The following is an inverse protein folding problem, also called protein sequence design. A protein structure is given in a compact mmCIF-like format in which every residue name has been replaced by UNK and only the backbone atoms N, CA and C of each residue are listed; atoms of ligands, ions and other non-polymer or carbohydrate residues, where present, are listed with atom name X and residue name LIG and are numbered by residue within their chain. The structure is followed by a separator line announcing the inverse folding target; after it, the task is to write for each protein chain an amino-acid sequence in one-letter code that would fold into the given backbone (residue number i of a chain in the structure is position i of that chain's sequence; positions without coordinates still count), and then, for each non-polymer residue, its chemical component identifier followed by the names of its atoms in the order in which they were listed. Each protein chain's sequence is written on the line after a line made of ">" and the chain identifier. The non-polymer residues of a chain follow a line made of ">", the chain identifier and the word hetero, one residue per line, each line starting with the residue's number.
data_IF_745322523274
#
_entry.id   IF_745322523274
#
_cell.length_a   1.000
_cell.length_b   1.000
_cell.length_c   1.000
_cell.angle_alpha   90.00
_cell.angle_beta   90.00
_cell.angle_gamma   90.00
#
_symmetry.space_group_name_H-M   'P 1'
#
loop_
_entity.id
_entity.type
_entity.pdbx_description
1 polymer ?
#
# COMPACT_ATOMS: atom_id res chain seq x y z
N UNK A 1 -19.95 27.23 7.24
CA UNK A 1 -19.60 26.00 8.17
C UNK A 1 -18.33 25.09 7.41
N UNK A 2 -17.30 26.12 6.60
CA UNK A 2 -16.02 25.60 5.77
C UNK A 2 -14.96 26.00 6.49
N UNK A 3 -14.88 26.11 7.89
CA UNK A 3 -13.83 26.51 8.62
C UNK A 3 -12.95 25.23 9.52
N UNK A 4 -13.70 24.47 9.69
CA UNK A 4 -13.10 23.10 11.32
C UNK A 4 -12.43 22.41 10.53
N UNK A 5 -12.72 22.11 9.42
CA UNK A 5 -12.04 21.17 8.31
C UNK A 5 -10.43 21.29 8.24
N UNK A 6 -9.84 22.37 7.49
CA UNK A 6 -9.00 23.21 7.19
C UNK A 6 -8.03 23.01 8.65
N UNK A 7 -8.73 23.55 9.75
CA UNK A 7 -7.94 23.57 10.92
C UNK A 7 -7.25 22.04 11.77
N UNK A 8 -7.78 21.12 10.93
CA UNK A 8 -7.45 19.85 11.25
C UNK A 8 -6.17 18.81 9.76
N UNK A 9 -6.38 19.68 9.03
CA UNK A 9 -5.04 19.67 8.60
C UNK A 9 -4.01 20.31 8.34
N UNK A 10 -4.03 21.62 9.27
CA UNK A 10 -2.99 22.17 9.48
C UNK A 10 -1.75 22.02 10.20
N UNK A 11 -2.44 21.15 10.82
CA UNK A 11 -1.66 20.69 12.19
C UNK A 11 -1.14 18.95 12.52
N UNK A 12 -1.18 17.97 11.59
CA UNK A 12 -1.19 16.57 11.69
C UNK A 12 0.12 16.66 11.11
N UNK A 13 1.06 15.44 11.81
CA UNK A 13 2.50 15.15 10.82
C UNK A 13 2.46 13.64 10.63
N UNK A 14 2.53 14.43 9.20
CA UNK A 14 2.47 13.34 8.25
C UNK A 14 3.72 12.32 8.49
N UNK A 15 4.88 12.31 8.98
CA UNK A 15 5.44 11.02 9.03
C UNK A 15 4.76 10.17 9.83
N UNK A 16 4.64 10.71 11.06
CA UNK A 16 3.36 10.07 11.77
C UNK A 16 2.43 8.78 11.12
N UNK A 17 1.47 9.76 10.67
CA UNK A 17 0.17 9.60 9.46
C UNK A 17 0.97 8.40 8.72
N UNK A 18 1.85 8.58 7.69
CA UNK A 18 2.03 7.36 6.92
C UNK A 18 3.06 6.67 7.33
N UNK A 19 3.59 6.94 8.78
CA UNK A 19 4.60 5.49 9.47
C UNK A 19 3.24 4.71 9.61
N UNK A 20 2.18 5.33 10.51
CA UNK A 20 0.79 4.37 11.15
C UNK A 20 0.36 3.91 9.71
N UNK A 21 -0.04 4.70 8.61
CA UNK A 21 -0.52 4.27 7.22
C UNK A 21 -0.01 2.60 6.95
N UNK A 22 1.63 2.35 7.11
CA UNK A 22 2.28 1.67 6.53
C UNK A 22 2.27 0.45 7.64
N UNK A 23 2.31 0.60 9.05
CA UNK A 23 2.49 -0.49 9.74
C UNK A 23 0.93 -1.43 9.34
N UNK A 24 -0.13 -0.40 9.38
CA UNK A 24 -1.30 -1.34 9.13
C UNK A 24 -0.99 -2.21 8.18
N UNK A 25 -0.79 -1.14 6.88
CA UNK A 25 -0.60 -1.90 5.34
C UNK A 25 0.17 -3.49 5.81
N UNK A 26 1.25 -3.77 5.97
CA UNK A 26 2.17 -4.63 6.30
C UNK A 26 1.30 -5.30 7.20
N UNK A 27 0.31 -5.23 8.46
CA UNK A 27 -0.30 -6.12 9.24
C UNK A 27 -1.25 -6.85 8.65
N UNK A 28 -1.59 -6.14 7.32
CA UNK A 28 -2.90 -6.27 6.36
C UNK A 28 -2.64 -7.32 5.40
N UNK A 29 -0.94 -7.07 5.06
CA UNK A 29 -0.31 -8.07 4.44
C UNK A 29 0.71 -9.45 5.06
N UNK A 30 0.38 -9.48 6.07
CA UNK A 30 0.65 -10.62 6.88
C UNK A 30 -0.40 -11.63 7.13
N UNK A 31 -1.54 -10.60 7.09
CA UNK A 31 -2.23 -11.85 7.57
C UNK A 31 -2.84 -12.36 5.88
N UNK A 32 -3.09 -11.54 4.60
CA UNK A 32 -3.27 -12.02 3.52
C UNK A 32 -2.36 -13.54 3.14
N UNK A 33 -1.19 -13.28 3.54
CA UNK A 33 -0.04 -14.70 3.76
C UNK A 33 -0.60 -15.65 4.39
N UNK A 34 -0.70 -15.40 5.64
CA UNK A 34 -1.06 -16.58 6.86
C UNK A 34 -2.46 -16.70 5.94
N UNK A 35 -3.76 -16.13 5.42
CA UNK A 35 -4.69 -16.91 4.84
C UNK A 35 -4.41 -17.65 3.88
N UNK A 36 -3.55 -17.23 3.08
CA UNK A 36 -3.11 -18.22 1.67
C UNK A 36 -2.48 -18.91 2.17
N UNK A 37 -1.78 -19.41 3.20
CA UNK A 37 -0.82 -20.79 3.66
C UNK A 37 -2.22 -21.11 4.66
N UNK A 38 -3.00 -21.02 5.19
CA UNK A 38 -4.14 -21.98 5.64
C UNK A 38 -4.49 -22.56 5.09
N UNK A 39 -4.67 -22.05 3.27
CA UNK A 39 -5.60 -22.77 2.41
C UNK A 39 -4.63 -23.41 1.29
N UNK A 40 -3.09 -23.71 1.92
CA UNK A 40 -2.27 -24.11 0.84
C UNK A 40 -2.75 -25.73 0.64
N UNK A 41 -3.57 -26.49 1.39
CA UNK A 41 -3.52 -27.80 1.16
C UNK A 41 -4.55 -27.93 -0.07
N UNK A 42 -5.28 -26.88 -0.16
CA UNK A 42 -6.50 -26.62 -1.36
C UNK A 42 -5.92 -26.35 -2.62
N UNK A 43 -4.75 -25.58 -2.82
CA UNK A 43 -4.37 -24.56 -3.74
C UNK A 43 -3.24 -25.61 -4.73
N UNK A 44 -3.49 -25.54 -6.01
CA UNK A 44 -2.45 -26.22 -7.03
C UNK A 44 -1.33 -25.17 -6.30
N UNK A 45 -0.24 -25.99 -6.36
CA UNK A 45 1.36 -25.65 -6.08
C UNK A 45 1.84 -24.16 -7.04
N UNK A 46 1.76 -23.78 -7.90
CA UNK A 46 1.61 -23.10 -8.99
C UNK A 46 0.96 -22.08 -8.40
N UNK A 47 -0.07 -21.90 -8.16
CA UNK A 47 -1.24 -20.82 -7.60
C UNK A 47 -0.41 -20.31 -5.95
N UNK A 48 -0.73 -21.57 -5.35
CA UNK A 48 0.12 -21.06 -3.87
C UNK A 48 1.31 -20.10 -3.99
N UNK A 49 2.31 -20.30 -4.80
CA UNK A 49 3.56 -19.54 -5.44
C UNK A 49 3.08 -18.16 -5.58
N UNK A 50 2.33 -18.11 -6.72
CA UNK A 50 2.03 -16.99 -7.61
C UNK A 50 1.15 -15.86 -6.05
N UNK A 51 0.44 -16.68 -5.18
CA UNK A 51 -0.48 -15.34 -4.51
C UNK A 51 0.39 -15.25 -3.64
N UNK A 52 1.19 -16.23 -2.96
CA UNK A 52 2.24 -16.01 -1.82
C UNK A 52 3.56 -14.58 -1.85
N UNK A 53 3.51 -14.57 -3.62
CA UNK A 53 4.91 -13.63 -4.58
C UNK A 53 4.18 -12.57 -4.48
N UNK A 54 2.94 -12.20 -5.27
CA UNK A 54 2.39 -10.98 -5.17
C UNK A 54 2.45 -10.60 -3.62
N UNK A 55 1.77 -11.01 -2.60
CA UNK A 55 1.65 -10.73 -1.23
C UNK A 55 3.33 -10.22 -0.34
N UNK A 56 3.79 -11.00 -0.82
CA UNK A 56 5.19 -11.18 0.01
C UNK A 56 5.89 -9.93 -0.77
N UNK A 57 6.01 -9.82 -1.96
CA UNK A 57 6.37 -8.43 -2.70
C UNK A 57 5.82 -7.11 -2.39
N UNK A 58 4.64 -7.30 -2.17
CA UNK A 58 3.96 -6.18 -1.20
C UNK A 58 4.65 -5.78 0.52
N UNK A 59 4.60 -6.76 0.93
CA UNK A 59 4.51 -6.51 2.20
C UNK A 59 6.48 -6.00 2.14
N UNK A 60 7.16 -6.68 1.27
CA UNK A 60 8.77 -5.90 1.69
C UNK A 60 8.55 -5.28 0.85
N UNK A 61 8.05 -4.55 -0.30
CA UNK A 61 8.09 -3.44 -0.63
C UNK A 61 7.98 -1.77 0.56
N UNK A 62 6.67 -2.26 1.38
CA UNK A 62 5.70 -1.77 2.29
C UNK A 62 6.92 -1.62 3.51
N UNK A 63 7.29 -2.91 4.05
CA UNK A 63 8.20 -2.92 4.81
C UNK A 63 9.84 -2.08 4.76
N UNK A 64 9.94 -2.21 3.52
CA UNK A 64 11.43 -1.85 3.29
C UNK A 64 11.15 -0.14 3.89
N UNK A 65 10.03 0.60 2.94
CA UNK A 65 9.38 1.76 2.93
C UNK A 65 9.06 2.43 4.46
N UNK A 66 8.75 1.58 5.09
CA UNK A 66 8.95 1.66 6.66
C UNK A 66 9.71 1.53 7.66
N UNK A 67 10.69 0.64 7.27
CA UNK A 67 11.83 0.46 8.31
C UNK A 67 12.78 1.61 7.59
N UNK A 68 13.18 1.62 6.64
CA UNK A 68 13.89 3.04 5.91
C UNK A 68 13.13 4.67 6.47
N UNK A 69 12.17 4.85 6.74
CA UNK A 69 11.43 6.31 6.83
C UNK A 69 11.58 6.64 5.19
N UNK A 70 11.46 6.42 4.51
CA UNK A 70 11.23 6.75 3.15
C UNK A 70 9.72 7.42 2.98
N UNK A 71 10.47 9.04 2.85
CA UNK A 71 9.60 10.05 2.46
C UNK A 71 8.92 9.96 1.01
N UNK A 72 7.60 9.98 0.84
CA UNK A 72 6.94 9.40 -0.32
C UNK A 72 7.07 10.75 -0.98
N UNK A 73 6.69 12.17 -0.74
CA UNK A 73 6.99 13.32 -1.19
C UNK A 73 8.01 13.43 -2.00
N UNK A 74 9.24 12.93 -1.71
CA UNK A 74 10.70 13.05 -2.64
C UNK A 74 10.27 12.54 -3.96
N UNK A 75 9.89 11.05 -3.83
CA UNK A 75 9.81 10.22 -4.89
C UNK A 75 8.56 10.88 -5.25
N UNK A 76 7.97 11.58 -5.01
CA UNK A 76 6.25 12.49 -5.73
C UNK A 76 6.55 13.33 -6.36
N UNK A 77 7.87 14.42 -6.15
CA UNK A 77 8.36 15.30 -6.83
C UNK A 77 9.38 15.04 -8.22
N UNK A 78 10.04 13.79 -7.88
CA UNK A 78 11.21 13.43 -8.52
C UNK A 78 10.15 12.84 -10.20
N UNK A 79 9.23 11.90 -9.51
CA UNK A 79 7.99 11.27 -11.06
C UNK A 79 7.58 12.63 -11.59
N UNK A 80 7.18 13.95 -10.81
CA UNK A 80 6.55 15.06 -11.67
C UNK A 80 7.30 15.45 -12.47
N UNK A 81 9.12 15.85 -11.41
CA UNK A 81 9.93 16.73 -11.81
C UNK A 81 10.86 16.17 -13.52
N UNK A 82 10.90 14.70 -12.50
CA UNK A 82 12.12 14.14 -13.95
C UNK A 82 11.84 13.67 -15.20
N UNK A 83 12.54 14.03 -16.33
CA UNK A 83 12.09 14.37 -17.85
C UNK A 83 12.43 12.83 -18.35
N UNK A 84 13.36 11.96 -17.88
CA UNK A 84 14.36 10.34 -18.25
C UNK A 84 12.99 9.75 -17.78
N UNK A 85 12.53 8.57 -19.08
CA UNK A 85 11.01 8.29 -18.43
C UNK A 85 11.42 7.01 -17.65
N UNK A 86 12.90 6.58 -18.13
CA UNK A 86 13.42 5.18 -17.16
C UNK A 86 13.08 5.66 -15.68
N UNK A 87 13.74 7.22 -15.55
CA UNK A 87 13.85 7.38 -13.82
C UNK A 87 12.50 7.58 -13.56
N UNK A 88 11.92 8.19 -14.14
CA UNK A 88 10.00 9.08 -14.18
C UNK A 88 9.57 6.94 -12.96
N UNK A 89 9.54 5.83 -14.16
CA UNK A 89 8.90 4.99 -13.94
C UNK A 89 9.44 4.38 -12.48
N UNK A 90 10.78 4.43 -12.51
CA UNK A 90 10.69 3.98 -10.85
C UNK A 90 10.63 4.93 -10.19
N UNK A 91 10.38 6.21 -9.87
CA UNK A 91 9.91 6.69 -8.83
C UNK A 91 7.70 6.32 -8.64
N UNK A 92 7.71 6.50 -10.16
CA UNK A 92 6.01 5.91 -10.17
C UNK A 92 5.61 4.58 -9.06
N UNK A 93 6.61 3.98 -9.90
CA UNK A 93 6.95 2.15 -9.12
C UNK A 93 6.82 2.67 -7.54
N UNK A 94 7.83 3.45 -6.84
CA UNK A 94 7.74 3.44 -5.64
C UNK A 94 6.85 3.92 -4.78
N UNK A 95 5.97 4.66 -5.22
CA UNK A 95 4.84 5.21 -4.82
C UNK A 95 3.94 4.41 -5.22
N UNK A 96 3.26 3.77 -6.54
CA UNK A 96 2.03 3.25 -6.41
C UNK A 96 1.80 1.86 -6.65
N UNK A 97 3.23 1.35 -6.20
CA UNK A 97 3.32 0.16 -5.70
C UNK A 97 2.66 -0.72 -4.98
N UNK A 98 2.07 -0.38 -3.33
CA UNK A 98 1.27 -0.70 -2.55
C UNK A 98 -0.21 -0.48 -2.69
N UNK A 99 -0.59 0.51 -3.85
CA UNK A 99 -2.22 0.08 -4.31
C UNK A 99 -2.25 -0.61 -5.40
N UNK A 100 -1.08 -0.82 -6.24
CA UNK A 100 -1.30 -1.80 -7.43
C UNK A 100 -1.10 -3.11 -6.76
N UNK A 101 -0.40 -3.79 -6.42
CA UNK A 101 0.26 -4.92 -5.67
C UNK A 101 -1.77 -4.93 -4.94
N UNK A 102 -1.69 -4.31 -4.37
CA UNK A 102 -3.20 -4.38 -3.35
C UNK A 102 -4.20 -4.56 -3.81
N UNK A 103 -4.59 -3.66 -4.78
CA UNK A 103 -5.78 -4.12 -6.10
C UNK A 103 -5.57 -5.59 -6.97
N UNK A 104 -4.21 -5.68 -6.83
CA UNK A 104 -3.81 -6.85 -7.78
C UNK A 104 -4.25 -8.45 -6.82
N UNK A 105 -4.02 -8.30 -6.07
CA UNK A 105 -4.60 -8.75 -4.78
C UNK A 105 -5.97 -9.56 -4.70
N UNK A 106 -6.29 -8.10 -4.40
CA UNK A 106 -7.91 -8.11 -4.18
C UNK A 106 -8.55 -9.06 -5.18
N UNK A 107 -8.02 -8.60 -6.80
CA UNK A 107 -8.65 -9.12 -7.73
C UNK A 107 -8.29 -10.77 -8.37
N UNK A 108 -7.27 -10.87 -7.99
CA UNK A 108 -6.42 -12.43 -8.47
C UNK A 108 -6.77 -13.10 -7.40
N UNK A 109 -6.31 -13.57 -5.87
CA UNK A 109 -6.56 -13.96 -5.04
C UNK A 109 -7.51 -14.45 -4.46
N UNK A 110 -8.34 -15.95 -4.73
CA UNK A 110 -9.23 -16.52 -4.40
C UNK A 110 -9.10 -17.92 -3.86
N UNK A 111 -9.51 -17.56 -2.66
CA UNK A 111 -9.70 -18.68 -1.65
C UNK A 111 -10.74 -19.63 -1.69
N UNK A 112 -11.56 -20.71 -1.63
CA UNK A 112 -12.48 -22.00 -1.40
C UNK A 112 -13.16 -21.63 -0.33
N UNK A 113 -12.20 -21.60 0.84
CA UNK A 113 -13.00 -20.92 2.29
C UNK A 113 -13.97 -19.86 2.28
N UNK A 114 -14.69 -19.74 2.48
CA UNK A 114 -15.60 -18.80 2.86
C UNK A 114 -15.20 -17.87 3.95
N UNK A 115 -14.70 -18.17 4.77
CA UNK A 115 -13.96 -17.22 5.84
C UNK A 115 -13.31 -16.93 5.66
N UNK A 116 -11.86 -17.81 5.20
CA UNK A 116 -10.50 -16.96 5.02
C UNK A 116 -10.45 -16.43 3.74
N UNK A 117 -11.76 -16.41 2.72
CA UNK A 117 -11.78 -15.56 1.37
C UNK A 117 -12.32 -13.77 2.00
N UNK A 118 -13.02 -14.21 3.11
CA UNK A 118 -13.66 -12.85 4.00
C UNK A 118 -12.60 -12.43 4.35
N UNK A 119 -11.59 -12.96 4.95
CA UNK A 119 -10.77 -11.92 6.36
C UNK A 119 -9.89 -11.56 5.24
N UNK A 120 -9.06 -12.43 4.05
CA UNK A 120 -8.40 -12.02 3.12
C UNK A 120 -8.33 -10.63 2.80
N UNK A 121 -10.20 -10.91 1.80
CA UNK A 121 -10.89 -9.34 1.53
C UNK A 121 -10.88 -8.29 1.83
N UNK A 122 -10.98 -8.29 3.57
CA UNK A 122 -10.94 -7.47 4.18
C UNK A 122 -9.71 -6.58 4.88
N UNK A 123 -8.91 -7.61 4.98
CA UNK A 123 -7.46 -7.16 5.19
C UNK A 123 -7.11 -6.81 3.84
N UNK A 124 -6.94 -7.26 2.80
CA UNK A 124 -6.52 -6.70 1.61
C UNK A 124 -8.01 -5.12 1.22
N UNK A 125 -8.66 -4.71 1.47
CA UNK A 125 -9.18 -3.78 1.40
C UNK A 125 -8.80 -2.26 2.32
N UNK A 126 -8.80 -3.00 3.28
CA UNK A 126 -7.58 -2.13 4.36
C UNK A 126 -6.98 -1.43 3.83
N UNK A 127 -5.90 -2.62 3.41
CA UNK A 127 -4.51 -2.20 3.08
C UNK A 127 -4.35 -1.20 1.77
N UNK A 128 -5.43 -1.54 0.94
CA UNK A 128 -5.58 -0.69 -0.32
C UNK A 128 -6.12 0.51 -0.09
N UNK A 129 -7.10 0.75 0.82
CA UNK A 129 -7.50 2.11 1.76
C UNK A 129 -6.74 2.64 1.70
N UNK A 130 -5.74 2.08 2.96
CA UNK A 130 -4.50 3.11 3.56
C UNK A 130 -3.48 3.14 2.49
N UNK A 131 -3.17 2.37 1.63
CA UNK A 131 -2.41 2.60 0.13
C UNK A 131 -3.08 4.15 -0.09
N UNK A 132 -3.78 3.84 -0.42
CA UNK A 132 -4.52 5.41 -0.97
C UNK A 132 -5.00 6.40 -0.01
N UNK A 133 -5.26 6.46 0.85
CA UNK A 133 -5.11 7.33 1.91
C UNK A 133 -3.59 8.00 1.94
N UNK A 134 -2.50 7.16 1.98
CA UNK A 134 -1.72 7.66 2.30
C UNK A 134 -1.05 8.45 0.86
N UNK A 135 -1.27 8.08 -0.19
CA UNK A 135 -1.38 8.72 -1.57
C UNK A 135 -1.67 10.18 -1.72
N UNK A 136 -2.72 10.09 -0.80
CA UNK A 136 -3.99 11.39 -1.13
C UNK A 136 -2.75 12.27 -0.51
N UNK A 137 -2.33 11.63 0.94
CA UNK A 137 -1.46 13.02 1.83
C UNK A 137 -0.62 13.35 1.01
N UNK A 138 0.39 12.55 0.71
CA UNK A 138 1.75 12.76 0.05
C UNK A 138 1.52 13.88 -1.27
N UNK A 139 0.12 13.51 -1.91
CA UNK A 139 -0.30 14.29 -3.02
C UNK A 139 -0.99 15.65 -2.41
N UNK A 140 -1.45 15.99 -1.23
CA UNK A 140 -1.96 17.19 -0.72
C UNK A 140 -0.77 18.00 -0.35
N UNK A 141 0.05 17.53 0.21
CA UNK A 141 1.72 18.31 0.81
C UNK A 141 2.17 18.62 -0.18
N UNK A 142 2.72 17.88 -1.26
CA UNK A 142 3.58 18.59 -2.85
C UNK A 142 2.50 19.38 -3.62
N UNK A 143 1.35 19.31 -3.23
CA UNK A 143 0.07 20.24 -4.73
C UNK A 143 -0.17 21.64 -4.02
N UNK A 144 -1.07 21.41 -2.95
CA UNK A 144 -1.17 22.28 -1.75
C UNK A 144 -0.38 22.66 -0.80
N UNK A 145 0.15 21.87 -0.22
CA UNK A 145 1.19 22.82 0.93
C UNK A 145 2.89 23.56 0.88
N UNK A 146 2.98 22.91 -0.65
CA UNK A 146 4.29 23.00 -1.43
C UNK A 146 5.70 22.45 -0.50
N UNK A 147 4.94 21.65 0.08
CA UNK A 147 6.23 20.95 0.97
C UNK A 147 7.08 19.78 0.48
#
# INVERSE_FOLDING_TARGET
>A
MHSTTVSLLDNYDLPVLVGMARSIQMICCIIEIMMIYSESGSLSMPTFLLYSTICAFNLFHIAKRWYYNIDGRYDLKQFIREREPTVRVQYGMAIFTPTLMGFLTYVIVKLENGFVNFILKMSNFVQVLMAVGQLALEFYEVYVKGN
#
